data_IF_761082625989
#
_entry.id   IF_761082625989
#
_cell.length_a   1.000
_cell.length_b   1.000
_cell.length_c   1.000
_cell.angle_alpha   90.00
_cell.angle_beta   90.00
_cell.angle_gamma   90.00
#
_symmetry.space_group_name_H-M   'P 1'
#
loop_
_entity.id
_entity.type
_entity.pdbx_description
1 polymer ?
#
# COMPACT_ATOMS: atom_id res chain seq x y z
N UNK A 1 -10.49 11.67 -7.36
CA UNK A 1 -9.28 11.29 -6.63
C UNK A 1 -9.02 9.89 -6.77
N UNK A 2 -7.56 9.84 -6.94
CA UNK A 2 -7.04 8.30 -7.20
C UNK A 2 -7.07 7.17 -5.93
N UNK A 3 -7.50 6.70 -5.75
CA UNK A 3 -7.40 5.64 -4.54
C UNK A 3 -5.91 5.13 -4.34
N UNK A 4 -5.97 4.91 -2.92
CA UNK A 4 -4.60 4.31 -2.53
C UNK A 4 -4.59 3.10 -1.92
N UNK A 5 -3.21 2.73 -1.58
CA UNK A 5 -3.10 1.85 -1.14
C UNK A 5 -1.79 1.34 -0.24
N UNK A 6 -2.01 0.21 1.12
CA UNK A 6 -0.37 0.61 1.93
C UNK A 6 0.58 -0.12 0.75
N UNK A 7 1.50 0.41 1.11
CA UNK A 7 3.12 -0.18 0.64
C UNK A 7 3.00 -1.36 1.06
N UNK A 8 2.93 -1.47 2.82
CA UNK A 8 3.20 -2.37 3.56
C UNK A 8 2.51 -2.44 4.87
N UNK A 9 2.53 -3.62 5.45
CA UNK A 9 1.38 -3.80 6.64
C UNK A 9 2.32 -2.92 7.85
N UNK A 10 2.01 -2.45 8.75
CA UNK A 10 2.49 -1.37 10.00
C UNK A 10 1.76 -1.76 11.00
N UNK A 11 2.12 -1.49 12.23
CA UNK A 11 2.11 -1.13 13.58
C UNK A 11 2.24 0.40 14.22
N UNK A 12 1.13 0.68 14.78
CA UNK A 12 1.63 1.99 15.84
C UNK A 12 0.97 1.51 17.25
N UNK A 13 1.13 2.00 18.28
CA UNK A 13 0.93 2.09 19.65
C UNK A 13 1.00 3.45 20.46
N UNK A 14 0.11 3.80 21.13
CA UNK A 14 -0.07 4.32 22.29
C UNK A 14 -0.59 3.97 23.07
N UNK A 15 -0.34 4.65 24.85
CA UNK A 15 -0.75 4.68 25.82
C UNK A 15 -1.69 5.87 26.29
N UNK A 16 -2.92 5.34 26.72
CA UNK A 16 -4.08 6.86 26.77
C UNK A 16 -4.55 6.40 27.87
N UNK A 17 -4.56 7.19 29.11
CA UNK A 17 -5.00 7.08 30.60
C UNK A 17 -5.27 5.54 31.01
N UNK A 18 -3.85 4.58 31.00
CA UNK A 18 -3.34 3.41 31.39
C UNK A 18 -4.42 2.70 30.17
N UNK A 19 -4.81 2.90 29.37
CA UNK A 19 -5.35 1.35 28.35
C UNK A 19 -4.46 1.80 27.10
N UNK A 20 -3.67 0.78 26.78
CA UNK A 20 -2.65 0.25 25.67
C UNK A 20 -3.55 0.03 24.15
N UNK A 21 -3.67 1.17 24.11
CA UNK A 21 -3.94 1.31 21.92
C UNK A 21 -2.91 0.77 21.01
N UNK A 22 -2.84 -0.54 20.06
CA UNK A 22 -2.42 -1.29 18.84
C UNK A 22 -2.93 -0.94 18.00
N UNK A 23 -2.58 0.14 16.83
CA UNK A 23 -3.38 0.20 15.58
C UNK A 23 -2.31 -0.68 14.75
N UNK A 24 -2.75 -1.29 13.88
CA UNK A 24 -2.66 -2.34 13.12
C UNK A 24 -2.95 -2.26 11.75
N UNK A 25 -2.52 -1.74 10.53
CA UNK A 25 -2.79 -1.31 9.27
C UNK A 25 -2.19 -2.39 8.67
N UNK A 26 -3.53 -3.03 7.40
CA UNK A 26 -3.16 -4.50 6.93
C UNK A 26 -3.86 -3.88 5.36
N UNK A 27 -2.76 -4.65 4.31
CA UNK A 27 -3.19 -4.61 2.90
C UNK A 27 -3.89 -5.61 2.72
N UNK A 28 -5.23 -5.74 2.45
CA UNK A 28 -5.79 -6.85 1.89
C UNK A 28 -5.71 -7.09 0.58
N UNK A 29 -4.43 -8.59 -0.17
CA UNK A 29 -4.60 -9.31 -1.35
C UNK A 29 -6.08 -10.08 -1.78
N UNK A 30 -6.90 -10.07 -1.09
CA UNK A 30 -8.36 -10.82 -1.13
C UNK A 30 -9.04 -10.12 0.06
N UNK A 31 -10.56 -10.10 0.02
CA UNK A 31 -11.10 -9.23 0.63
C UNK A 31 -11.49 -10.45 1.52
N UNK A 32 -10.77 -11.19 2.16
CA UNK A 32 -10.31 -12.00 3.75
C UNK A 32 -10.12 -11.29 4.64
N UNK A 33 -11.62 -10.44 5.13
CA UNK A 33 -10.94 -9.75 6.41
C UNK A 33 -11.11 -10.60 7.72
N UNK A 34 -11.52 -11.71 7.96
CA UNK A 34 -11.90 -12.36 8.89
C UNK A 34 -10.22 -13.26 8.86
N UNK A 35 -9.81 -13.69 7.97
CA UNK A 35 -7.94 -14.45 8.35
C UNK A 35 -7.19 -13.12 8.75
N UNK A 36 -7.32 -11.97 7.87
CA UNK A 36 -6.33 -11.02 8.47
C UNK A 36 -6.87 -10.22 9.95
N UNK A 37 -8.27 -10.53 10.77
CA UNK A 37 -8.67 -10.53 11.84
C UNK A 37 -7.88 -11.47 12.85
N UNK A 38 -7.95 -13.07 12.64
CA UNK A 38 -7.17 -13.78 13.31
C UNK A 38 -6.05 -13.78 13.34
N UNK A 39 -4.71 -13.46 12.41
CA UNK A 39 -3.84 -13.26 12.58
C UNK A 39 -3.33 -12.18 13.54
N UNK A 40 -4.14 -10.74 13.78
CA UNK A 40 -4.28 -10.04 14.52
C UNK A 40 -4.49 -10.22 15.87
N UNK A 41 -5.31 -11.29 16.30
CA UNK A 41 -5.99 -11.93 17.82
C UNK A 41 -4.64 -12.79 18.14
N UNK A 42 -4.01 -13.48 16.98
CA UNK A 42 -3.03 -14.08 17.69
C UNK A 42 -1.71 -13.68 17.86
N UNK A 43 -1.40 -12.15 17.15
CA UNK A 43 -0.51 -11.55 17.50
C UNK A 43 -0.51 -10.85 18.57
N UNK A 44 -1.49 -10.12 18.81
CA UNK A 44 -2.05 -9.30 20.42
C UNK A 44 -3.17 -9.88 21.04
N UNK A 45 -3.05 -11.47 21.64
CA UNK A 45 -3.77 -11.96 22.33
C UNK A 45 -4.37 -11.00 23.75
N UNK A 46 -5.57 -11.49 24.27
CA UNK A 46 -6.14 -11.43 25.59
C UNK A 46 -6.53 -10.15 25.61
N UNK A 47 -6.34 -9.16 24.35
CA UNK A 47 -7.13 -8.02 24.46
C UNK A 47 -8.71 -7.92 24.68
N UNK A 48 -9.00 -6.49 25.01
CA UNK A 48 -10.83 -6.31 25.39
C UNK A 48 -11.39 -6.10 24.39
N UNK A 49 -10.77 -5.77 23.55
CA UNK A 49 -11.54 -4.73 21.90
C UNK A 49 -10.12 -5.32 20.82
N UNK A 50 -11.30 -5.85 19.57
CA UNK A 50 -10.40 -5.76 18.45
C UNK A 50 -11.42 -5.15 17.29
N UNK A 51 -11.36 -3.84 17.86
CA UNK A 51 -12.00 -2.48 16.65
C UNK A 51 -11.55 -2.61 15.00
N UNK A 52 -12.60 -3.08 14.56
CA UNK A 52 -11.79 -2.91 13.10
C UNK A 52 -12.87 -1.95 11.93
N UNK A 53 -12.08 -1.71 11.01
CA UNK A 53 -12.87 -1.03 9.88
C UNK A 53 -11.78 -1.72 8.65
N UNK A 54 -12.47 -1.79 7.28
CA UNK A 54 -12.38 -2.54 6.10
C UNK A 54 -12.87 -1.48 4.80
N UNK A 55 -12.49 -1.37 4.22
CA UNK A 55 -12.52 -1.05 2.67
C UNK A 55 -12.04 -1.50 1.58
N UNK A 56 -12.62 -2.44 0.99
CA UNK A 56 -12.10 -3.25 -0.18
C UNK A 56 -12.38 -1.77 -1.48
N UNK A 57 -13.44 -1.14 -1.69
CA UNK A 57 -13.56 -0.19 -2.46
C UNK A 57 -14.76 0.69 -2.06
N UNK A 58 -14.81 1.60 -2.84
CA UNK A 58 -16.19 2.46 -2.32
C UNK A 58 -17.41 1.68 -2.60
N UNK A 59 -17.75 1.77 -1.88
CA UNK A 59 -19.57 1.07 -1.42
C UNK A 59 -19.04 -0.45 -0.76
N UNK A 60 -18.23 -1.36 -0.55
CA UNK A 60 -17.66 -2.26 0.03
C UNK A 60 -16.94 -2.01 1.02
N UNK A 61 -17.24 -1.69 1.96
CA UNK A 61 -16.81 -0.89 3.27
C UNK A 61 -17.56 -1.37 4.63
N UNK A 62 -16.79 -1.75 6.20
CA UNK A 62 -17.67 -2.13 7.04
C UNK A 62 -16.49 -1.59 8.54
N UNK A 63 -17.77 -1.17 9.17
CA UNK A 63 -17.07 -0.47 10.63
C UNK A 63 -17.58 -1.72 11.59
N UNK A 64 -16.38 -1.97 12.92
CA UNK A 64 -16.86 -2.57 14.01
C UNK A 64 -16.51 -1.97 15.30
N UNK A 65 -17.51 -2.07 16.11
CA UNK A 65 -16.57 -1.53 17.67
C UNK A 65 -16.31 -2.54 18.29
N UNK A 66 -16.66 -3.41 18.58
CA UNK A 66 -15.94 -5.04 18.79
C UNK A 66 -16.38 -5.00 20.40
N UNK A 67 -17.80 -4.76 21.13
CA UNK A 67 -18.07 -4.42 21.95
C UNK A 67 -17.71 -3.09 22.50
N UNK A 68 -17.12 -2.13 22.06
CA UNK A 68 -17.33 -0.50 22.63
C UNK A 68 -18.18 -0.11 22.31
N UNK A 69 -18.60 1.50 23.20
CA UNK A 69 -19.56 1.88 23.04
C UNK A 69 -20.00 2.56 22.01
N UNK A 70 -21.69 2.14 20.63
CA UNK A 70 -21.61 1.89 19.36
C UNK A 70 -21.20 3.41 18.75
N UNK A 71 -20.34 3.14 17.67
CA UNK A 71 -19.96 4.35 17.09
C UNK A 71 -18.73 5.22 17.34
N UNK A 72 -18.10 4.16 18.63
CA UNK A 72 -16.86 5.19 19.56
C UNK A 72 -15.29 4.78 18.88
N UNK A 73 -15.51 3.27 18.11
CA UNK A 73 -14.28 2.44 17.51
C UNK A 73 -13.93 2.80 16.34
N UNK A 74 -15.12 1.85 15.36
CA UNK A 74 -15.28 1.53 14.01
C UNK A 74 -15.93 2.72 13.20
N UNK A 75 -16.41 3.31 13.53
CA UNK A 75 -16.64 4.82 12.97
C UNK A 75 -15.14 5.56 12.74
N UNK A 76 -15.07 5.95 13.66
CA UNK A 76 -13.73 6.57 13.19
C UNK A 76 -12.43 6.02 12.57
N UNK A 77 -12.49 4.70 12.79
CA UNK A 77 -11.50 3.62 11.93
C UNK A 77 -11.72 4.32 10.64
N UNK A 78 -12.88 4.03 10.06
CA UNK A 78 -13.68 3.78 8.87
C UNK A 78 -13.42 5.16 8.19
N UNK A 79 -13.78 6.31 9.03
CA UNK A 79 -13.65 7.53 8.80
C UNK A 79 -12.14 8.03 8.35
N UNK A 80 -11.08 7.44 8.77
CA UNK A 80 -9.79 7.34 8.91
C UNK A 80 -9.41 7.05 7.14
N UNK A 81 -9.74 5.82 6.97
CA UNK A 81 -9.49 5.11 5.50
C UNK A 81 -10.34 6.01 4.40
N UNK A 82 -11.22 6.27 4.65
CA UNK A 82 -11.81 7.36 3.84
C UNK A 82 -11.45 8.05 3.31
N UNK A 83 -10.69 9.33 4.27
CA UNK A 83 -10.15 10.38 4.39
C UNK A 83 -8.75 10.38 3.69
N UNK A 84 -8.40 9.18 3.69
CA UNK A 84 -6.90 9.00 3.02
C UNK A 84 -7.59 7.96 1.74
N UNK A 85 -8.26 8.21 1.58
CA UNK A 85 -9.18 7.39 0.24
C UNK A 85 -8.58 6.29 -0.05
N UNK A 86 -8.13 5.43 0.94
CA UNK A 86 -7.61 4.12 0.63
C UNK A 86 -8.25 2.94 0.15
N UNK A 87 -8.31 2.22 -0.04
CA UNK A 87 -9.01 0.72 -1.01
C UNK A 87 -8.35 -0.60 -0.67
N UNK A 88 -8.63 -1.52 -0.59
CA UNK A 88 -7.84 -2.74 -0.17
C UNK A 88 -7.34 -3.19 1.35
N UNK A 89 -8.20 -2.21 2.07
CA UNK A 89 -7.46 -1.80 3.25
C UNK A 89 -8.20 -2.08 4.63
N UNK A 90 -7.67 -2.83 5.50
CA UNK A 90 -8.06 -3.12 6.83
C UNK A 90 -7.11 -2.63 7.84
N UNK A 91 -7.84 -1.28 9.05
CA UNK A 91 -7.23 -1.18 10.25
C UNK A 91 -8.27 -1.89 11.32
N UNK A 92 -7.28 -2.33 12.27
CA UNK A 92 -7.75 -3.17 13.88
C UNK A 92 -6.85 -2.09 14.74
N UNK A 93 -7.85 -1.61 15.44
CA UNK A 93 -7.22 -1.06 16.94
C UNK A 93 -7.37 -2.18 18.00
N UNK A 94 -6.34 -2.86 18.23
CA UNK A 94 -6.86 -4.07 19.56
C UNK A 94 -6.50 -2.59 21.10
N UNK A 95 -7.16 -2.85 21.95
CA UNK A 95 -7.34 -2.27 23.04
C UNK A 95 -7.07 -2.99 24.26
N UNK A 96 -6.30 -2.84 25.13
CA UNK A 96 -6.40 -3.27 26.41
C UNK A 96 -6.51 -2.61 27.41
N UNK A 97 -7.54 -2.56 28.29
CA UNK A 97 -8.48 -1.55 29.04
C UNK A 97 -7.27 -1.44 30.65
N UNK A 98 -6.89 -0.31 30.65
CA UNK A 98 -6.17 0.17 32.53
C UNK A 98 -7.42 0.78 32.82
N UNK A 99 -8.35 0.61 33.66
CA UNK A 99 -9.06 0.39 34.37
C UNK A 99 -9.88 2.17 34.48
N UNK A 100 -9.27 2.78 33.72
CA UNK A 100 -9.96 4.39 33.88
C UNK A 100 -10.28 4.36 32.20
N UNK A 101 -11.70 4.95 32.53
CA UNK A 101 -12.72 5.34 31.26
C UNK A 101 -12.45 6.34 30.76
N UNK A 102 -12.45 6.53 29.51
CA UNK A 102 -12.11 7.52 28.59
C UNK A 102 -13.61 8.77 28.23
N UNK A 103 -14.90 8.02 28.51
CA UNK A 103 -16.08 8.55 27.85
C UNK A 103 -15.86 8.38 26.25
N UNK A 104 -17.11 8.62 25.68
CA UNK A 104 -17.59 8.58 24.51
C UNK A 104 -16.39 9.16 23.76
N UNK A 105 -16.54 11.02 23.99
CA UNK A 105 -15.65 11.33 22.98
C UNK A 105 -14.10 11.35 23.36
N UNK A 106 -13.26 10.42 24.26
CA UNK A 106 -12.22 10.31 24.36
C UNK A 106 -11.83 8.83 23.63
N UNK A 107 -13.39 7.84 24.16
CA UNK A 107 -12.70 6.87 23.00
C UNK A 107 -12.61 6.85 21.44
N UNK A 108 -13.40 7.86 20.81
CA UNK A 108 -13.96 8.42 19.72
C UNK A 108 -11.90 8.82 18.95
N UNK A 109 -11.71 10.04 19.70
CA UNK A 109 -10.45 10.64 19.19
C UNK A 109 -8.77 9.47 19.50
N UNK A 110 -9.10 8.66 20.94
CA UNK A 110 -8.10 7.38 20.93
C UNK A 110 -8.16 6.45 19.55
N UNK A 111 -9.63 5.88 19.60
CA UNK A 111 -8.90 5.40 18.27
C UNK A 111 -8.42 5.74 16.68
N UNK A 112 -9.36 6.78 16.23
CA UNK A 112 -9.02 8.10 15.45
C UNK A 112 -7.42 8.18 15.40
N UNK A 113 -6.86 8.65 16.70
CA UNK A 113 -5.63 9.05 16.73
C UNK A 113 -4.55 8.16 15.98
N UNK A 114 -5.04 7.03 17.33
CA UNK A 114 -4.08 5.31 16.78
C UNK A 114 -4.04 4.91 15.16
N UNK A 115 -5.25 5.17 14.91
CA UNK A 115 -5.62 4.61 12.94
C UNK A 115 -4.74 5.91 12.37
N UNK A 116 -4.81 6.47 12.73
CA UNK A 116 -4.19 7.78 11.61
C UNK A 116 -2.53 7.38 11.72
N UNK A 117 -2.47 7.05 13.07
CA UNK A 117 -0.57 6.94 13.66
C UNK A 117 -0.13 5.58 12.48
N UNK A 118 -0.96 4.09 12.41
CA UNK A 118 -1.00 3.14 12.14
C UNK A 118 -1.21 3.30 10.04
N UNK A 119 -2.09 3.51 9.51
CA UNK A 119 -2.20 4.15 8.28
C UNK A 119 -1.14 5.00 7.50
N UNK A 120 -0.30 6.18 8.55
CA UNK A 120 0.75 7.15 8.44
C UNK A 120 1.72 6.01 8.03
N UNK A 121 2.09 4.71 9.34
CA UNK A 121 3.63 4.48 8.95
C UNK A 121 3.25 3.45 7.95
N UNK A 122 2.48 2.50 7.31
CA UNK A 122 2.04 1.88 6.61
C UNK A 122 2.02 2.15 4.96
N UNK A 123 2.50 3.81 5.27
CA UNK A 123 2.59 4.33 3.69
C UNK A 123 1.75 4.26 2.46
N UNK A 124 0.65 4.92 2.52
CA UNK A 124 -0.05 4.84 1.48
C UNK A 124 0.62 5.45 0.56
N UNK A 125 0.02 4.73 -0.94
CA UNK A 125 0.45 5.25 -1.90
C UNK A 125 -0.59 5.41 -3.28
N UNK A 126 -0.55 5.80 -4.13
CA UNK A 126 -1.28 6.12 -5.40
C UNK A 126 -1.71 5.00 -5.87
N UNK A 127 -3.04 4.00 -6.43
CA UNK A 127 -3.01 3.40 -7.08
C UNK A 127 -2.69 3.83 -8.81
N UNK A 128 -1.57 2.92 -9.50
CA UNK A 128 -1.42 3.28 -11.04
C UNK A 128 -1.95 2.69 -11.60
N UNK A 129 -2.40 2.48 -12.90
CA UNK A 129 -1.97 1.53 -14.32
C UNK A 129 -0.86 1.36 -14.31
N UNK A 130 -0.71 -0.22 -14.00
CA UNK A 130 0.49 -0.75 -14.32
C UNK A 130 0.86 -1.72 -15.54
N UNK A 131 1.28 -1.88 -16.41
CA UNK A 131 1.38 -2.53 -17.42
C UNK A 131 2.81 -3.85 -16.69
N UNK A 132 2.33 -5.15 -17.17
CA UNK A 132 3.41 -6.01 -17.36
C UNK A 132 3.55 -6.04 -18.75
N UNK A 133 5.37 -5.86 -19.30
CA UNK A 133 6.18 -5.85 -20.63
C UNK A 133 6.77 -6.40 -20.57
N UNK A 134 7.33 -7.01 -21.68
CA UNK A 134 8.65 -7.71 -22.46
C UNK A 134 9.15 -6.98 -23.43
N UNK A 135 10.16 -6.74 -23.12
CA UNK A 135 11.26 -5.90 -24.15
C UNK A 135 12.21 -7.12 -24.25
N UNK A 136 12.21 -7.17 -25.70
CA UNK A 136 13.45 -7.55 -26.82
C UNK A 136 14.46 -6.34 -27.36
N UNK A 137 15.57 -6.84 -26.68
CA UNK A 137 16.38 -5.97 -27.54
C UNK A 137 17.55 -6.69 -28.23
N UNK A 138 18.48 -5.97 -29.20
CA UNK A 138 19.90 -6.69 -29.31
C UNK A 138 20.81 -6.31 -28.37
N UNK A 139 21.64 -6.72 -28.50
CA UNK A 139 23.35 -6.17 -27.70
C UNK A 139 23.53 -4.63 -28.05
N UNK A 140 23.34 -4.36 -29.03
CA UNK A 140 23.42 -3.08 -29.38
C UNK A 140 22.89 -2.08 -28.81
N UNK A 141 21.27 -2.23 -28.53
CA UNK A 141 20.62 -1.86 -27.82
C UNK A 141 20.42 -1.57 -26.37
N UNK A 142 21.08 -3.18 -25.54
CA UNK A 142 20.72 -3.18 -24.21
C UNK A 142 21.65 -1.88 -23.58
N UNK A 143 22.00 -1.58 -23.50
CA UNK A 143 22.29 -0.42 -22.63
C UNK A 143 21.88 0.99 -22.28
N UNK A 144 21.03 1.42 -23.50
CA UNK A 144 19.97 2.20 -23.60
C UNK A 144 19.17 1.62 -22.87
N UNK A 145 18.63 0.21 -22.92
CA UNK A 145 17.46 -0.50 -22.48
C UNK A 145 17.55 -0.71 -20.77
N UNK A 146 19.13 -1.17 -20.41
CA UNK A 146 19.44 -1.06 -19.33
C UNK A 146 19.17 -0.11 -18.47
N UNK A 147 19.89 1.21 -18.97
CA UNK A 147 19.66 2.69 -18.01
C UNK A 147 18.01 2.98 -18.15
N UNK A 148 17.54 3.13 -19.00
CA UNK A 148 15.88 3.34 -18.49
C UNK A 148 15.45 2.74 -17.87
N UNK A 149 15.68 0.64 -17.41
CA UNK A 149 15.24 0.04 -16.83
C UNK A 149 15.72 0.52 -15.61
N UNK A 150 16.61 0.91 -15.28
CA UNK A 150 17.32 1.07 -13.80
C UNK A 150 17.03 2.34 -13.63
N UNK A 151 17.04 3.47 -14.47
CA UNK A 151 16.35 4.85 -14.20
C UNK A 151 14.52 4.55 -13.53
N UNK A 152 13.93 3.95 -14.32
CA UNK A 152 12.57 3.41 -13.66
C UNK A 152 12.52 3.11 -12.39
N UNK A 153 13.13 1.93 -12.13
CA UNK A 153 13.40 1.74 -10.61
C UNK A 153 14.45 2.35 -9.35
N UNK A 154 14.98 3.03 -10.18
CA UNK A 154 15.86 3.56 -9.18
C UNK A 154 15.64 3.98 -7.60
N UNK A 155 14.30 4.42 -7.62
CA UNK A 155 13.95 4.89 -6.27
C UNK A 155 13.23 4.15 -5.78
N UNK A 156 12.92 3.17 -6.01
CA UNK A 156 11.92 2.25 -5.52
C UNK A 156 12.33 0.56 -4.67
N UNK A 157 11.79 0.41 -3.66
CA UNK A 157 12.30 -0.52 -3.02
C UNK A 157 12.53 -2.29 -3.92
N UNK A 158 11.68 -1.81 -4.90
CA UNK A 158 11.57 -2.96 -5.77
C UNK A 158 12.92 -3.90 -6.26
N UNK A 159 13.12 -4.86 -6.34
CA UNK A 159 13.85 -5.48 -6.73
C UNK A 159 13.76 -5.24 -8.76
N UNK A 160 15.00 -4.95 -8.96
CA UNK A 160 14.98 -4.74 -11.00
C UNK A 160 14.60 -6.50 -11.06
N UNK A 161 13.82 -6.97 -12.16
CA UNK A 161 13.75 -7.92 -12.66
C UNK A 161 15.04 -8.13 -13.07
N UNK A 162 15.59 -9.29 -13.12
CA UNK A 162 17.09 -9.77 -14.14
C UNK A 162 16.85 -9.77 -15.25
N UNK A 163 17.81 -9.29 -16.71
CA UNK A 163 17.80 -9.73 -17.46
C UNK A 163 18.46 -10.81 -17.83
N UNK A 164 17.38 -11.55 -19.45
CA UNK A 164 17.98 -12.75 -19.65
C UNK A 164 19.02 -12.69 -21.04
N UNK A 165 19.66 -13.44 -20.97
CA UNK A 165 20.71 -13.28 -22.40
C UNK A 165 20.65 -14.73 -23.52
N UNK A 166 20.40 -14.49 -24.87
CA UNK A 166 20.42 -15.31 -25.72
C UNK A 166 20.67 -15.02 -26.74
N UNK A 167 20.34 -15.29 -28.08
CA UNK A 167 20.47 -14.51 -29.44
C UNK A 167 19.88 -12.71 -29.20
N UNK A 168 19.09 -12.34 -28.02
CA UNK A 168 18.63 -10.95 -28.10
C UNK A 168 18.99 -11.17 -26.25
N UNK A 169 18.93 -9.42 -25.57
CA UNK A 169 18.49 -9.43 -24.49
C UNK A 169 16.72 -9.34 -24.50
N UNK A 170 16.63 -10.39 -23.22
CA UNK A 170 15.01 -10.18 -22.44
C UNK A 170 14.79 -9.39 -21.51
N UNK A 171 14.04 -8.63 -21.01
CA UNK A 171 13.62 -8.54 -19.90
C UNK A 171 11.91 -8.35 -19.70
N UNK A 172 11.42 -8.64 -18.22
CA UNK A 172 10.13 -8.46 -18.37
C UNK A 172 10.28 -8.12 -16.71
N UNK A 173 9.37 -7.11 -16.43
CA UNK A 173 8.83 -6.54 -15.76
C UNK A 173 7.60 -5.57 -15.65
N UNK A 174 7.43 -5.22 -14.40
CA UNK A 174 5.97 -4.41 -14.04
C UNK A 174 5.97 -2.64 -14.26
N UNK A 175 5.68 -1.92 -15.42
CA UNK A 175 6.26 -0.56 -15.47
C UNK A 175 5.19 0.54 -15.45
N UNK A 176 4.72 1.40 -14.83
CA UNK A 176 3.73 2.68 -15.10
C UNK A 176 3.30 2.49 -16.21
N UNK A 177 1.97 2.99 -16.57
CA UNK A 177 1.66 3.15 -17.69
C UNK A 177 2.13 4.82 -18.89
N UNK A 178 2.77 5.70 -17.60
CA UNK A 178 3.06 6.94 -17.82
C UNK A 178 4.64 6.62 -18.10
N UNK A 179 5.09 5.46 -18.01
CA UNK A 179 6.52 4.68 -18.50
C UNK A 179 6.47 4.50 -20.55
N UNK A 180 5.24 4.73 -21.09
CA UNK A 180 4.99 4.31 -22.18
C UNK A 180 5.40 5.35 -23.06
N UNK A 181 5.51 6.45 -23.43
CA UNK A 181 5.96 7.21 -23.62
C UNK A 181 7.89 7.44 -23.99
N UNK A 182 8.11 7.19 -22.48
CA UNK A 182 9.73 7.05 -22.72
C UNK A 182 10.29 5.58 -23.39
N UNK A 183 9.32 4.78 -23.65
CA UNK A 183 9.40 3.67 -23.92
C UNK A 183 9.67 3.48 -25.49
N UNK A 184 8.27 4.24 -25.87
CA UNK A 184 8.43 4.47 -27.09
C UNK A 184 10.02 5.41 -27.89
N UNK A 185 10.09 6.27 -26.96
CA UNK A 185 11.06 7.25 -27.87
C UNK A 185 12.24 6.09 -27.84
N UNK A 186 12.32 5.39 -26.77
CA UNK A 186 13.84 4.15 -26.90
C UNK A 186 13.29 3.17 -28.54
N UNK A 187 12.08 2.82 -28.40
CA UNK A 187 11.81 2.00 -30.04
C UNK A 187 11.76 3.01 -31.11
N UNK A 188 11.82 4.32 -31.16
CA UNK A 188 11.86 5.21 -32.29
C UNK A 188 13.75 5.49 -32.98
N UNK A 189 14.07 5.56 -31.48
CA UNK A 189 15.74 5.59 -31.60
C UNK A 189 16.55 4.67 -32.17
N UNK A 190 16.28 3.30 -31.78
CA UNK A 190 16.78 2.31 -31.58
C UNK A 190 16.04 1.69 -33.28
N UNK A 191 15.15 2.18 -33.69
CA UNK A 191 15.01 1.87 -35.21
C UNK A 191 14.47 0.41 -35.63
N UNK A 192 13.74 -0.92 -34.38
CA UNK A 192 12.97 -1.93 -34.64
C UNK A 192 14.23 -2.72 -33.90
N UNK A 193 15.50 -2.31 -33.15
CA UNK A 193 16.41 -3.48 -32.35
C UNK A 193 15.85 -3.36 -30.76
N UNK A 194 14.72 -2.98 -30.52
CA UNK A 194 13.75 -2.86 -29.44
C UNK A 194 12.20 -3.24 -29.57
N UNK A 195 12.08 -4.17 -29.40
CA UNK A 195 10.58 -4.61 -29.30
C UNK A 195 9.61 -4.39 -28.04
N UNK A 196 8.92 -4.28 -27.43
CA UNK A 196 8.29 -4.10 -26.55
C UNK A 196 6.58 -4.21 -26.67
N UNK A 197 6.05 -5.37 -25.73
CA UNK A 197 5.26 -6.33 -25.73
C UNK A 197 4.23 -5.96 -24.46
N UNK A 198 3.24 -5.03 -24.51
CA UNK A 198 2.47 -5.26 -23.51
C UNK A 198 1.63 -6.76 -23.14
N UNK A 199 2.09 -7.32 -22.10
CA UNK A 199 1.17 -8.73 -21.50
C UNK A 199 0.26 -8.61 -21.25
N UNK A 200 0.45 -7.79 -19.37
CA UNK A 200 -1.21 -7.82 -18.95
C UNK A 200 -0.91 -5.86 -18.45
N UNK A 201 -2.12 -5.69 -18.13
CA UNK A 201 -2.97 -4.42 -17.64
C UNK A 201 -3.41 -4.39 -16.29
N UNK A 202 -2.81 -4.33 -14.92
CA UNK A 202 -3.16 -3.99 -14.02
C UNK A 202 -3.62 -2.92 -13.26
N UNK A 203 -4.03 -2.65 -12.20
CA UNK A 203 -3.92 -1.56 -11.16
C UNK A 203 -2.96 -1.42 -10.18
N UNK A 204 -2.50 -0.95 -9.70
CA UNK A 204 -1.26 -1.57 -8.32
C UNK A 204 -0.83 -0.20 -7.80
N UNK A 205 0.31 -0.03 -6.89
CA UNK A 205 1.03 0.22 -6.16
C UNK A 205 2.24 0.63 -7.03
N UNK A 206 2.83 2.15 -7.67
CA UNK A 206 4.16 2.51 -7.88
C UNK A 206 4.82 3.43 -7.23
N UNK A 207 5.80 2.63 -6.35
CA UNK A 207 6.45 3.88 -5.62
C UNK A 207 6.70 5.35 -6.41
N UNK A 208 6.23 6.26 -5.61
CA UNK A 208 5.77 7.87 -6.11
C UNK A 208 7.78 8.00 -6.24
N UNK A 209 8.26 9.10 -7.07
CA UNK A 209 9.54 9.48 -6.74
C UNK A 209 9.69 10.64 -5.67
N UNK A 210 8.60 11.15 -5.35
CA UNK A 210 8.39 12.75 -4.57
C UNK A 210 8.90 11.74 -3.25
N UNK A 211 8.91 10.79 -2.50
CA UNK A 211 8.91 10.57 -0.84
C UNK A 211 10.22 10.20 -0.15
N UNK A 212 11.33 10.40 -1.23
CA UNK A 212 12.87 10.05 -0.96
C UNK A 212 13.37 11.24 0.14
N UNK A 213 12.77 11.87 0.83
CA UNK A 213 13.05 13.00 1.79
C UNK A 213 13.67 13.89 1.95
N UNK A 214 14.38 14.33 0.35
CA UNK A 214 15.31 14.88 0.13
C UNK A 214 14.85 16.92 -0.55
N UNK A 215 13.54 16.51 -0.15
CA UNK A 215 13.75 18.03 -0.12
C UNK A 215 13.29 18.70 1.21
N UNK A 216 14.50 19.33 1.70
CA UNK A 216 14.75 20.51 2.54
C UNK A 216 16.19 20.09 3.76
N UNK A 217 17.13 20.44 2.53
CA UNK A 217 18.32 21.13 3.04
C UNK A 217 18.93 22.13 2.53
#
# INVERSE_FOLDING_TARGET
MTPHEFTTDATAERLILRSRFVGCAVRLEEPDVEGALDRIRQQWPGANHYCSAYRWDPGHERADDNGEPRGTAGLPLLATLQRANLVHALVVVVRYFGGVKLGRPGLYRAYQDVAQLAVAAARPAPLVDLQRVRITCSYAAFDAVRRWVDALYAPTPLEVPSFQFDDHVHWRGLVPRTAESAAETLRERWHGEVEWIVEATALGVWPDRADDGTADR
#
